data_IF_840124597185
#
_entry.id   IF_840124597185
#
_cell.length_a   1.000
_cell.length_b   1.000
_cell.length_c   1.000
_cell.angle_alpha   90.00
_cell.angle_beta   90.00
_cell.angle_gamma   90.00
#
_symmetry.space_group_name_H-M   'P 1'
#
loop_
_entity.id
_entity.type
_entity.pdbx_description
1 polymer ?
#
# COMPACT_ATOMS: atom_id res chain seq x y z
N UNK A 1 13.39 -3.58 -10.99
CA UNK A 1 12.49 -3.97 -9.95
C UNK A 1 11.73 -5.24 -10.34
N UNK A 2 11.98 -6.03 -11.69
CA UNK A 2 11.91 -7.00 -12.15
C UNK A 2 13.13 -7.84 -11.63
N UNK A 3 14.12 -7.62 -11.80
CA UNK A 3 15.37 -8.73 -11.78
C UNK A 3 15.21 -8.93 -9.83
N UNK A 4 15.01 -7.78 -9.17
CA UNK A 4 14.99 -8.18 -7.37
C UNK A 4 14.07 -9.11 -7.20
N UNK A 5 12.67 -8.80 -7.76
CA UNK A 5 11.50 -9.78 -7.88
C UNK A 5 11.78 -11.32 -8.09
N UNK A 6 12.32 -10.76 -9.45
CA UNK A 6 12.40 -12.99 -9.92
C UNK A 6 13.75 -13.70 -9.24
N UNK A 7 15.05 -12.63 -8.87
CA UNK A 7 16.41 -13.51 -8.52
C UNK A 7 16.24 -13.42 -6.92
N UNK A 8 15.49 -12.85 -6.16
CA UNK A 8 15.31 -12.47 -4.71
C UNK A 8 14.27 -13.58 -4.58
N UNK A 9 14.52 -15.19 -3.24
CA UNK A 9 13.42 -15.62 -3.18
C UNK A 9 12.56 -14.63 -2.06
N UNK A 10 13.03 -14.08 -1.27
CA UNK A 10 12.11 -12.78 -0.56
C UNK A 10 11.39 -11.93 -1.23
N UNK A 11 11.51 -11.45 -2.47
CA UNK A 11 10.82 -11.19 -3.48
C UNK A 11 9.63 -11.68 -3.66
N UNK A 12 9.80 -12.95 -4.01
CA UNK A 12 8.74 -13.67 -4.53
C UNK A 12 7.47 -13.73 -3.28
N UNK A 13 8.03 -14.42 -2.21
CA UNK A 13 7.34 -14.26 -1.25
C UNK A 13 6.65 -13.11 -0.95
N UNK A 14 7.94 -11.86 -0.93
CA UNK A 14 6.91 -10.42 -0.48
C UNK A 14 5.60 -10.15 -1.60
N UNK A 15 5.70 -10.79 -2.80
CA UNK A 15 4.68 -10.57 -3.95
C UNK A 15 3.26 -11.13 -3.45
N UNK A 16 3.70 -12.72 -3.15
CA UNK A 16 2.67 -13.60 -2.87
C UNK A 16 1.98 -13.14 -1.64
N UNK A 17 2.63 -12.48 -0.35
CA UNK A 17 2.04 -12.37 0.53
C UNK A 17 1.35 -11.31 1.03
N UNK A 18 1.66 -10.24 0.00
CA UNK A 18 1.47 -8.96 -0.53
C UNK A 18 -0.37 -9.27 -1.03
N UNK A 19 -0.47 -10.16 -2.06
CA UNK A 19 -1.79 -10.55 -2.22
C UNK A 19 -2.77 -10.82 -1.08
N UNK A 20 -2.56 -11.65 0.11
CA UNK A 20 -3.30 -11.89 1.42
C UNK A 20 -3.17 -10.56 2.09
N UNK A 21 -2.71 -9.51 2.19
CA UNK A 21 -2.89 -8.91 3.02
C UNK A 21 -4.06 -7.76 3.19
N UNK A 22 -4.73 -7.89 3.67
CA UNK A 22 -5.99 -7.33 3.76
C UNK A 22 -6.23 -5.70 3.49
N UNK A 23 -4.88 -5.19 4.05
CA UNK A 23 -4.83 -3.92 3.84
C UNK A 23 -4.91 -3.58 2.92
N UNK A 24 -6.16 -2.38 1.77
CA UNK A 24 -5.71 -1.66 0.70
C UNK A 24 -6.18 -0.66 0.55
N UNK A 25 -5.37 0.45 -0.21
CA UNK A 25 -5.68 1.71 -0.45
C UNK A 25 -7.14 1.80 -1.94
N UNK A 26 -8.37 3.03 -0.98
CA UNK A 26 -9.22 2.93 -1.74
C UNK A 26 -9.36 4.41 -2.33
N UNK A 27 -10.14 4.57 -4.02
CA UNK A 27 -10.18 5.71 -4.39
C UNK A 27 -11.49 6.56 -4.37
N UNK A 28 -12.28 7.39 -3.69
CA UNK A 28 -13.64 7.41 -3.12
C UNK A 28 -13.89 8.35 -4.35
N UNK A 29 -15.02 8.54 -4.46
CA UNK A 29 -15.75 9.04 -5.65
C UNK A 29 -15.63 10.53 -5.97
N UNK A 30 -15.19 11.00 -5.18
CA UNK A 30 -14.55 12.67 -5.13
C UNK A 30 -13.52 12.72 -5.41
N UNK A 31 -12.74 12.06 -6.47
CA UNK A 31 -11.14 11.97 -7.14
C UNK A 31 -12.08 13.07 -8.58
N UNK A 32 -11.06 13.95 -8.32
CA UNK A 32 -10.81 14.70 -9.70
C UNK A 32 -9.93 14.15 -10.78
N UNK A 33 -9.19 13.55 -10.57
CA UNK A 33 -8.91 12.26 -11.55
C UNK A 33 -7.78 13.56 -12.38
N UNK A 34 -7.39 13.95 -11.32
CA UNK A 34 -5.96 15.55 -11.34
C UNK A 34 -4.20 14.66 -11.63
N UNK A 35 -4.47 13.05 -11.73
CA UNK A 35 -3.30 12.33 -12.05
C UNK A 35 -2.21 12.65 -10.92
N UNK A 36 -2.26 13.39 -10.06
CA UNK A 36 -1.09 13.70 -9.34
C UNK A 36 -0.05 12.62 -8.44
N UNK A 37 -1.20 11.98 -8.08
CA UNK A 37 -0.86 10.80 -7.11
C UNK A 37 0.19 9.90 -7.75
N UNK A 38 -0.05 9.65 -9.32
CA UNK A 38 0.72 8.52 -10.05
C UNK A 38 1.93 9.31 -10.08
N UNK A 39 1.98 10.40 -10.31
CA UNK A 39 3.59 10.70 -10.54
C UNK A 39 4.18 10.44 -8.95
N UNK A 40 3.52 10.28 -7.57
CA UNK A 40 4.45 10.30 -6.73
C UNK A 40 4.48 8.44 -6.53
N UNK A 41 3.86 7.92 -7.14
CA UNK A 41 3.95 6.31 -6.79
C UNK A 41 4.96 6.17 -7.69
N UNK A 42 6.08 5.26 -6.86
CA UNK A 42 7.21 4.80 -7.28
C UNK A 42 7.19 3.37 -8.07
N UNK A 43 5.96 2.70 -7.52
CA UNK A 43 5.71 1.45 -8.11
C UNK A 43 4.96 1.51 -9.44
N UNK A 44 4.12 2.72 -9.74
CA UNK A 44 3.95 2.52 -10.50
C UNK A 44 2.33 2.57 -10.22
N UNK A 45 2.15 1.93 -9.62
CA UNK A 45 0.49 1.10 -8.94
C UNK A 45 -0.69 2.30 -9.23
N UNK A 46 -1.01 3.84 -9.60
CA UNK A 46 -1.53 4.77 -9.70
C UNK A 46 -1.72 5.41 -10.99
N UNK A 47 -1.67 4.36 -12.13
CA UNK A 47 -1.58 4.26 -13.53
C UNK A 47 -3.12 5.10 -14.28
N UNK A 48 -3.10 6.27 -14.93
CA UNK A 48 -4.37 6.56 -15.68
C UNK A 48 -5.30 5.69 -15.39
N UNK A 49 -5.55 4.51 -15.78
CA UNK A 49 -6.55 3.20 -15.74
C UNK A 49 -6.74 2.64 -14.39
N UNK A 50 -6.03 2.80 -13.67
CA UNK A 50 -6.33 2.32 -12.58
C UNK A 50 -7.03 3.22 -11.29
N UNK A 51 -6.51 4.67 -12.08
CA UNK A 51 -7.21 5.95 -11.31
C UNK A 51 -8.81 6.01 -11.76
N UNK A 52 -9.12 5.66 -13.33
CA UNK A 52 -10.42 5.43 -13.65
C UNK A 52 -11.29 4.55 -13.38
N UNK A 53 -10.39 3.29 -12.87
CA UNK A 53 -11.18 2.15 -12.29
C UNK A 53 -11.07 1.57 -10.67
N UNK A 54 -10.37 3.20 -10.25
CA UNK A 54 -10.63 3.39 -8.46
C UNK A 54 -9.83 2.36 -8.13
N UNK A 55 -9.52 1.28 -8.51
CA UNK A 55 -8.30 0.42 -7.84
C UNK A 55 -6.87 0.36 -8.39
N UNK A 56 -6.46 -0.01 -7.12
CA UNK A 56 -4.78 0.26 -7.11
C UNK A 56 -4.35 -1.25 -7.89
N UNK A 57 -3.02 -1.18 -8.51
CA UNK A 57 -2.54 -2.21 -8.94
C UNK A 57 -2.13 -3.11 -7.85
N UNK A 58 -1.79 -4.40 -8.47
CA UNK A 58 -0.97 -5.30 -7.27
C UNK A 58 0.70 -4.93 -7.40
N UNK A 59 1.16 -4.19 -7.63
CA UNK A 59 2.28 -3.35 -7.10
C UNK A 59 1.92 -2.60 -6.03
N UNK A 60 0.85 -2.11 -5.39
CA UNK A 60 0.63 -1.27 -4.72
C UNK A 60 1.23 -1.79 -3.03
N UNK A 61 2.10 -1.26 -2.52
CA UNK A 61 3.29 -1.42 -1.11
C UNK A 61 2.54 -1.02 0.11
N UNK A 62 1.75 -0.02 -0.04
CA UNK A 62 0.98 0.89 0.92
C UNK A 62 1.35 1.65 1.43
N UNK A 63 2.44 2.24 0.72
CA UNK A 63 3.68 3.19 1.63
C UNK A 63 2.75 4.05 1.80
N UNK A 64 1.86 4.68 1.10
CA UNK A 64 0.54 5.96 1.60
C UNK A 64 1.09 7.51 1.22
N UNK A 65 2.54 7.39 0.37
CA UNK A 65 2.89 8.91 -1.06
C UNK A 65 1.79 9.23 -1.35
N UNK A 66 0.85 8.05 -1.98
CA UNK A 66 -0.65 9.36 -2.86
C UNK A 66 -1.54 9.53 -1.76
N UNK A 67 -1.65 9.21 -0.60
CA UNK A 67 -2.47 10.17 0.56
C UNK A 67 -2.02 11.25 0.61
N UNK A 68 -0.98 11.22 0.81
CA UNK A 68 -0.47 12.85 1.41
C UNK A 68 -0.28 13.76 0.24
N UNK A 69 0.11 13.14 -0.96
CA UNK A 69 0.11 13.66 -2.22
C UNK A 69 -1.74 14.35 -2.74
N UNK A 70 -2.64 13.85 -1.93
CA UNK A 70 -3.72 14.15 -3.08
C UNK A 70 -4.63 15.21 -2.45
N UNK A 71 -4.49 16.35 -3.01
CA UNK A 71 -5.66 17.78 -2.71
C UNK A 71 -6.95 17.65 -1.73
N UNK A 72 -7.46 16.30 -2.73
CA UNK A 72 -8.89 16.42 -2.42
C UNK A 72 -9.18 15.53 -1.42
N UNK A 73 -8.38 15.16 -0.46
CA UNK A 73 -8.31 14.12 0.17
C UNK A 73 -8.97 12.81 -0.28
N UNK A 74 -9.14 12.56 -1.32
CA UNK A 74 -10.28 11.50 -1.64
C UNK A 74 -9.36 9.90 -1.49
N UNK A 75 -8.62 9.83 -0.92
CA UNK A 75 -7.08 8.56 -1.63
C UNK A 75 -7.40 8.19 -0.03
N UNK A 76 -7.96 6.92 0.73
CA UNK A 76 -8.33 6.33 1.87
C UNK A 76 -7.55 5.07 2.11
N UNK A 77 -7.14 4.73 3.11
CA UNK A 77 -6.48 3.27 3.64
C UNK A 77 -8.38 2.36 4.08
N UNK A 78 -8.19 1.09 3.31
CA UNK A 78 -9.16 0.67 3.96
C UNK A 78 -8.73 -0.77 4.57
N UNK A 79 -9.33 -1.45 5.43
CA UNK A 79 -9.20 -2.88 5.88
C UNK A 79 -10.22 -3.60 5.61
N UNK A 80 -10.16 -4.61 4.98
CA UNK A 80 -11.59 -5.44 5.01
C UNK A 80 -12.74 -4.64 5.09
N UNK A 81 -12.47 -3.91 3.87
CA UNK A 81 -14.15 -2.98 3.75
C UNK A 81 -14.51 -1.63 4.64
N UNK A 82 -13.88 -1.73 6.10
CA UNK A 82 -14.00 -0.68 6.75
C UNK A 82 -12.67 0.57 6.61
N UNK A 83 -13.40 1.55 6.80
CA UNK A 83 -12.50 2.93 6.59
C UNK A 83 -12.50 3.71 7.50
N UNK A 84 -11.14 3.96 7.97
CA UNK A 84 -10.69 4.97 9.27
C UNK A 84 -9.51 5.81 9.25
N UNK A 85 -9.33 6.76 9.50
CA UNK A 85 -7.87 7.15 9.93
C UNK A 85 -7.00 6.50 10.73
N UNK A 86 -7.53 5.83 11.78
CA UNK A 86 -6.87 4.83 12.74
C UNK A 86 -6.41 3.37 12.08
N UNK A 87 -7.00 3.38 10.56
CA UNK A 87 -6.65 1.62 9.90
C UNK A 87 -4.90 2.02 9.82
N UNK A 88 -4.38 3.33 9.23
CA UNK A 88 -2.93 3.44 8.78
C UNK A 88 -2.32 3.18 10.26
N UNK A 89 -2.17 4.02 11.40
CA UNK A 89 -1.66 3.49 12.66
C UNK A 89 -1.44 1.89 13.20
N UNK A 90 -2.81 1.93 12.97
CA UNK A 90 -2.75 -0.15 13.26
C UNK A 90 -2.18 -0.61 12.28
N UNK A 91 -2.19 -0.48 10.92
CA UNK A 91 -1.06 -1.01 10.22
C UNK A 91 0.47 -1.25 10.55
N UNK A 92 0.96 0.04 10.75
CA UNK A 92 2.03 0.34 11.35
C UNK A 92 2.55 -0.03 12.73
N UNK A 93 1.77 -0.16 13.57
CA UNK A 93 1.44 -0.53 14.88
C UNK A 93 2.06 -2.36 15.09
N UNK A 94 1.05 -3.27 13.51
CA UNK A 94 1.14 -4.33 13.93
C UNK A 94 2.46 -5.01 13.14
N UNK A 95 2.97 -3.74 12.35
CA UNK A 95 4.53 -4.39 11.69
C UNK A 95 5.80 -4.02 12.56
N UNK A 96 5.48 -3.03 13.71
CA UNK A 96 6.30 -2.56 14.60
C UNK A 96 6.42 -3.56 15.57
N UNK A 97 5.22 -4.27 16.08
CA UNK A 97 5.41 -5.30 16.65
C UNK A 97 6.26 -6.52 16.29
N UNK A 98 5.77 -6.74 15.35
CA UNK A 98 6.16 -7.85 14.38
C UNK A 98 7.66 -7.91 14.37
N UNK A 99 8.04 -6.46 14.10
CA UNK A 99 9.80 -6.49 13.99
C UNK A 99 10.40 -6.52 15.64
N UNK A 100 10.00 -6.14 16.10
CA UNK A 100 10.09 -5.71 17.47
C UNK A 100 10.21 -7.77 18.33
N UNK A 101 8.98 -8.19 17.98
CA UNK A 101 9.16 -9.93 18.57
C UNK A 101 10.18 -10.84 17.71
N UNK A 102 10.24 -9.86 16.36
CA UNK A 102 12.01 -11.03 15.46
C UNK A 102 13.07 -10.18 16.52
N UNK A 103 13.29 -9.20 16.62
CA UNK A 103 14.85 -8.91 17.21
C UNK A 103 14.68 -9.21 18.79
N UNK A 104 13.76 -9.72 19.61
CA UNK A 104 13.85 -10.06 20.13
C UNK A 104 13.97 -11.80 20.50
N UNK A 105 13.79 -12.33 19.51
CA UNK A 105 13.60 -13.68 19.11
C UNK A 105 15.27 -14.10 18.96
N UNK A 106 15.26 -13.01 18.05
CA UNK A 106 16.93 -12.73 17.49
C UNK A 106 18.16 -13.07 18.52
N UNK A 107 17.47 -12.80 19.79
CA UNK A 107 18.81 -12.12 20.87
C UNK A 107 18.53 -13.35 22.11
N UNK A 108 17.90 -14.18 21.60
CA UNK A 108 17.85 -15.21 22.78
C UNK A 108 18.79 -16.69 21.44
#
# INVERSE_FOLDING_TARGET
MVHCLTWCPIGILATLFGKFNPFRIRIDSKCDKCWACGNFCRYDALSKKNIELKIPASSCTLCGDCVNSCHANSISYTFLGFRGAKIKNAFIILIVIMHSVFLACARI
#
